data_IF_028242600283
#
_entry.id   IF_028242600283
#
_cell.length_a   1.000
_cell.length_b   1.000
_cell.length_c   1.000
_cell.angle_alpha   90.00
_cell.angle_beta   90.00
_cell.angle_gamma   90.00
#
_symmetry.space_group_name_H-M   'P 1'
#
loop_
_entity.id
_entity.type
_entity.pdbx_description
1 polymer ?
#
# COMPACT_ATOMS: atom_id res chain seq x y z
N UNK A 1 4.19 -2.56 22.07
CA UNK A 1 2.19 -1.46 21.02
C UNK A 1 1.98 -2.63 20.58
N UNK A 2 1.06 -3.28 20.58
CA UNK A 2 0.50 -4.07 18.82
C UNK A 2 -0.49 -3.31 18.24
N UNK A 3 -0.52 -3.41 17.01
CA UNK A 3 -1.50 -2.94 16.02
C UNK A 3 -2.08 -4.30 15.01
N UNK A 4 -3.24 -4.56 15.68
CA UNK A 4 -4.45 -5.93 15.43
C UNK A 4 -4.39 -5.89 13.96
N UNK A 5 -4.69 -4.29 13.83
CA UNK A 5 -5.25 -4.32 11.94
C UNK A 5 -4.27 -3.67 11.26
N UNK A 6 -2.95 -3.85 11.67
CA UNK A 6 -2.00 -3.54 10.84
C UNK A 6 -1.74 -3.85 9.57
N UNK A 7 -0.96 -5.43 9.55
CA UNK A 7 -1.17 -6.76 9.17
C UNK A 7 -2.06 -6.74 7.91
N UNK A 8 -3.68 -7.12 8.57
CA UNK A 8 -4.41 -7.38 8.10
C UNK A 8 -4.95 -6.18 6.80
N UNK A 9 -4.81 -5.18 7.23
CA UNK A 9 -4.94 -3.91 6.41
C UNK A 9 -4.16 -4.41 5.42
N UNK A 10 -2.60 -4.00 5.65
CA UNK A 10 -1.32 -4.13 4.77
C UNK A 10 -1.85 -5.49 3.75
N UNK A 11 -2.02 -6.72 4.09
CA UNK A 11 -2.90 -7.93 3.61
C UNK A 11 -3.19 -7.79 2.76
N UNK A 12 -4.62 -6.99 2.97
CA UNK A 12 -5.71 -6.83 2.00
C UNK A 12 -5.06 -5.62 0.88
N UNK A 13 -4.09 -4.69 1.17
CA UNK A 13 -3.59 -3.83 0.04
C UNK A 13 -2.81 -4.58 -0.65
N UNK A 14 -1.85 -5.48 -0.38
CA UNK A 14 -0.60 -5.94 -1.33
C UNK A 14 -1.87 -7.08 -2.10
N UNK A 15 -3.11 -7.79 -1.98
CA UNK A 15 -3.81 -8.50 -2.89
C UNK A 15 -4.27 -7.71 -4.45
N UNK A 16 -4.74 -6.35 -4.57
CA UNK A 16 -5.20 -5.61 -5.32
C UNK A 16 -3.98 -5.09 -6.44
N UNK A 17 -4.67 -5.66 -7.61
CA UNK A 17 -3.53 -4.80 -8.85
C UNK A 17 -3.87 -3.24 -8.94
N UNK A 18 -2.70 -2.64 -8.25
CA UNK A 18 -2.48 -1.53 -8.11
C UNK A 18 -1.28 -0.91 -9.31
N UNK A 19 -1.11 -1.97 -10.36
CA UNK A 19 0.19 -1.57 -11.40
C UNK A 19 -0.01 -0.15 -11.93
N UNK A 20 0.99 0.65 -12.02
CA UNK A 20 0.98 1.26 -13.24
C UNK A 20 1.31 0.60 -14.34
N UNK A 21 1.14 1.85 -15.82
CA UNK A 21 1.46 1.88 -16.91
C UNK A 21 2.21 2.65 -17.61
N UNK A 22 3.41 2.26 -17.78
CA UNK A 22 4.61 3.54 -18.47
C UNK A 22 3.97 3.45 -19.73
N UNK A 23 3.05 2.71 -20.88
CA UNK A 23 2.88 3.41 -22.14
C UNK A 23 1.30 4.04 -21.92
N UNK A 24 1.04 4.30 -20.93
CA UNK A 24 -0.30 4.80 -21.11
C UNK A 24 -0.01 6.23 -21.33
N UNK A 25 -1.06 6.83 -22.14
CA UNK A 25 -1.49 8.10 -22.69
C UNK A 25 -2.54 9.40 -21.76
N UNK A 26 -2.67 8.90 -20.19
CA UNK A 26 -3.43 9.07 -19.59
C UNK A 26 -3.03 9.01 -18.10
N UNK A 27 -3.50 9.98 -16.72
CA UNK A 27 -3.13 10.30 -15.22
C UNK A 27 -4.62 9.83 -14.65
N UNK A 28 -4.41 8.79 -13.48
CA UNK A 28 -3.56 7.43 -13.35
C UNK A 28 -3.35 6.85 -14.62
N UNK A 29 -2.41 6.31 -14.88
CA UNK A 29 -2.55 5.30 -15.91
C UNK A 29 -2.82 4.59 -16.48
N UNK A 30 -3.59 3.50 -15.31
CA UNK A 30 -4.57 2.45 -15.47
C UNK A 30 -5.95 2.52 -14.31
N UNK A 31 -7.07 2.23 -14.99
CA UNK A 31 -8.06 2.18 -14.04
C UNK A 31 -8.38 1.58 -12.64
N UNK A 32 -7.41 0.38 -12.84
CA UNK A 32 -7.05 -0.17 -11.16
C UNK A 32 -6.49 0.82 -10.32
N UNK A 33 -5.38 1.47 -10.69
CA UNK A 33 -5.09 2.41 -9.59
C UNK A 33 -6.40 3.61 -9.03
N UNK A 34 -7.27 4.01 -10.15
CA UNK A 34 -8.34 4.86 -9.43
C UNK A 34 -9.02 3.89 -8.84
N UNK A 35 -9.47 2.78 -9.31
CA UNK A 35 -10.30 1.88 -8.60
C UNK A 35 -9.81 1.26 -7.28
N UNK A 36 -8.50 1.04 -7.13
CA UNK A 36 -7.91 1.29 -5.51
C UNK A 36 -7.88 2.61 -4.34
N UNK A 37 -8.37 3.52 -5.43
CA UNK A 37 -8.24 4.74 -4.33
C UNK A 37 -9.86 5.02 -3.64
N UNK A 38 -11.04 4.09 -4.79
CA UNK A 38 -12.14 4.26 -4.50
C UNK A 38 -12.40 3.54 -2.75
N UNK A 39 -11.18 2.56 -2.49
CA UNK A 39 -11.54 1.49 -1.93
C UNK A 39 -10.63 1.80 -0.02
N UNK A 40 -9.91 2.89 -0.65
CA UNK A 40 -9.02 3.84 0.25
C UNK A 40 -10.28 5.10 0.87
N UNK A 41 -10.83 5.34 -0.31
CA UNK A 41 -11.62 6.61 0.00
C UNK A 41 -12.35 6.38 1.34
N UNK A 42 -13.65 5.19 1.16
CA UNK A 42 -14.20 4.39 1.95
C UNK A 42 -13.72 3.91 3.19
N UNK A 43 -12.54 3.45 3.43
CA UNK A 43 -12.06 3.09 4.61
C UNK A 43 -11.94 4.55 4.95
N UNK A 44 -11.09 5.50 4.31
CA UNK A 44 -10.79 7.17 5.25
C UNK A 44 -12.38 7.31 5.92
N UNK A 45 -13.34 7.10 5.12
CA UNK A 45 -14.41 7.56 5.56
C UNK A 45 -15.26 6.80 7.19
N UNK A 46 -14.96 5.43 6.52
CA UNK A 46 -15.38 4.50 7.73
C UNK A 46 -14.53 4.63 9.07
N UNK A 47 -13.40 5.46 9.03
CA UNK A 47 -11.92 5.59 10.35
C UNK A 47 -12.80 7.05 11.13
N UNK A 48 -13.85 7.81 10.10
CA UNK A 48 -14.51 8.96 10.52
C UNK A 48 -13.26 9.88 10.08
N UNK A 49 -12.38 10.22 8.98
CA UNK A 49 -11.96 11.48 8.39
C UNK A 49 -12.70 12.41 7.71
N UNK A 50 -12.17 13.50 7.87
CA UNK A 50 -13.04 14.74 7.13
C UNK A 50 -12.55 15.16 6.04
N UNK A 51 -13.16 15.69 5.29
CA UNK A 51 -12.79 16.57 3.72
C UNK A 51 -12.51 14.90 2.82
N UNK A 52 -12.99 13.24 2.95
CA UNK A 52 -11.98 12.67 1.75
C UNK A 52 -13.17 12.86 0.56
N UNK A 53 -12.13 13.02 -0.45
CA UNK A 53 -12.54 13.10 -1.56
C UNK A 53 -11.47 12.78 -2.75
N UNK A 54 -12.26 12.18 -3.80
CA UNK A 54 -10.98 11.85 -5.27
C UNK A 54 -11.03 13.33 -6.02
N UNK A 55 -9.35 13.46 -5.74
CA UNK A 55 -8.83 14.97 -6.83
C UNK A 55 -9.02 14.06 -8.07
N UNK A 56 -9.78 13.94 -9.26
CA UNK A 56 -9.40 13.54 -10.31
C UNK A 56 -7.96 14.26 -11.09
N UNK A 57 -7.87 15.38 -11.06
CA UNK A 57 -6.53 16.04 -12.06
C UNK A 57 -5.46 15.70 -11.22
N UNK A 58 -5.15 15.80 -9.80
CA UNK A 58 -4.21 14.81 -9.53
C UNK A 58 -4.23 13.28 -9.06
N UNK A 59 -5.07 12.57 -9.59
CA UNK A 59 -5.19 11.11 -9.43
C UNK A 59 -5.12 10.99 -7.94
N UNK A 60 -5.38 11.33 -6.90
CA UNK A 60 -4.94 11.38 -5.38
C UNK A 60 -6.34 11.43 -4.78
N UNK A 61 -6.23 10.75 -3.72
CA UNK A 61 -7.17 11.05 -2.70
C UNK A 61 -6.56 11.95 -1.60
N UNK A 62 -7.56 12.78 -0.89
CA UNK A 62 -7.18 13.38 0.25
C UNK A 62 -7.98 13.49 1.19
N UNK A 63 -7.82 13.49 2.51
CA UNK A 63 -8.98 13.30 3.43
C UNK A 63 -7.78 14.29 5.05
N UNK A 64 -8.58 14.64 5.40
CA UNK A 64 -8.07 15.84 6.90
C UNK A 64 -8.37 14.63 7.89
N UNK A 65 -7.26 15.12 8.92
CA UNK A 65 -7.46 14.71 10.58
C UNK A 65 -7.63 15.88 11.35
N UNK A 66 -9.22 16.27 11.50
CA UNK A 66 -8.98 17.60 12.16
C UNK A 66 -8.17 18.12 13.74
N UNK A 67 -7.48 19.13 13.85
CA UNK A 67 -7.01 19.63 15.11
C UNK A 67 -7.28 18.78 16.11
N UNK A 68 -6.92 18.13 17.13
CA UNK A 68 -6.98 17.54 18.52
C UNK A 68 -6.57 18.67 19.26
N UNK A 69 -6.14 19.79 19.12
CA UNK A 69 -6.06 20.92 20.26
C UNK A 69 -6.40 22.24 19.66
N UNK A 70 -6.45 23.41 20.40
CA UNK A 70 -7.61 24.71 20.65
C UNK A 70 -6.50 25.82 20.39
N UNK A 71 -4.96 25.86 19.91
CA UNK A 71 -4.29 26.71 19.58
C UNK A 71 -3.72 26.16 17.94
N UNK A 72 -3.10 27.44 17.42
CA UNK A 72 -2.66 27.17 16.39
C UNK A 72 -1.23 26.28 15.92
N UNK A 73 -1.66 25.33 15.29
CA UNK A 73 -0.47 24.68 14.81
C UNK A 73 -0.43 24.65 13.26
N UNK A 74 1.12 24.26 13.13
CA UNK A 74 1.47 23.94 11.36
C UNK A 74 0.41 22.85 11.04
N UNK A 75 0.03 22.75 10.07
CA UNK A 75 -0.36 21.63 9.20
C UNK A 75 0.30 20.82 8.74
N UNK A 76 0.34 19.28 9.08
CA UNK A 76 1.63 18.41 8.38
C UNK A 76 0.41 17.70 7.72
N UNK A 77 1.32 16.98 6.29
CA UNK A 77 0.79 16.17 5.04
C UNK A 77 1.57 14.75 5.58
N UNK A 78 0.74 13.68 5.16
CA UNK A 78 1.88 12.19 5.28
C UNK A 78 1.31 12.06 3.95
N UNK A 79 1.82 11.35 2.53
CA UNK A 79 1.52 11.04 1.46
C UNK A 79 1.85 9.96 1.15
N UNK A 80 1.43 8.86 0.50
CA UNK A 80 2.17 7.45 -0.01
C UNK A 80 1.70 7.24 -1.68
N UNK A 81 1.97 6.59 -2.34
CA UNK A 81 1.92 6.70 -3.92
C UNK A 81 1.12 5.02 -3.35
N UNK A 82 0.21 4.65 -4.00
CA UNK A 82 -0.43 3.45 -4.29
C UNK A 82 -0.59 2.34 -5.32
N UNK A 83 0.46 2.67 -6.53
CA UNK A 83 0.78 2.23 -7.71
C UNK A 83 1.68 0.92 -7.07
N UNK A 84 1.78 0.27 -7.90
CA UNK A 84 3.43 -0.92 -7.92
C UNK A 84 3.59 -0.95 -8.95
N UNK A 85 5.40 -1.71 -9.22
CA UNK A 85 6.20 -1.28 -10.00
C UNK A 85 5.49 -2.39 -11.24
N UNK A 86 6.67 -1.76 -12.61
CA UNK A 86 6.23 -2.85 -13.58
C UNK A 86 6.74 -3.98 -13.35
N UNK A 87 6.31 -4.79 -12.51
CA UNK A 87 6.16 -6.51 -11.88
C UNK A 87 4.67 -6.88 -11.95
N UNK A 88 4.73 -8.40 -12.21
CA UNK A 88 3.62 -9.01 -11.90
C UNK A 88 3.30 -8.56 -11.09
N UNK A 89 1.67 -8.08 -10.42
CA UNK A 89 1.15 -7.89 -9.75
C UNK A 89 -0.55 -8.69 -9.50
N UNK A 90 -0.47 -9.08 -9.98
CA UNK A 90 -1.85 -10.61 -10.27
C UNK A 90 -1.70 -11.42 -9.47
N UNK A 91 -3.23 -11.53 -8.46
CA UNK A 91 -3.31 -12.79 -7.31
C UNK A 91 -1.37 -12.72 -6.88
N UNK A 92 -1.21 -11.78 -6.11
CA UNK A 92 -0.57 -11.77 -5.34
C UNK A 92 -0.81 -13.04 -3.55
N UNK A 93 0.03 -13.49 -3.74
CA UNK A 93 -0.19 -14.34 -2.56
C UNK A 93 0.87 -14.04 -1.03
N UNK A 94 0.90 -13.70 -0.21
CA UNK A 94 1.33 -12.91 0.62
C UNK A 94 2.10 -14.00 1.61
N UNK A 95 2.93 -14.06 1.86
CA UNK A 95 3.93 -15.81 2.27
C UNK A 95 4.21 -14.87 4.05
N UNK A 96 3.56 -15.40 5.09
CA UNK A 96 4.23 -14.65 6.87
C UNK A 96 5.21 -15.66 6.74
N UNK A 97 6.37 -14.67 7.25
CA UNK A 97 7.41 -16.14 8.07
C UNK A 97 7.49 -15.50 9.34
N UNK A 98 6.93 -15.88 10.23
CA UNK A 98 6.68 -15.51 11.85
C UNK A 98 8.21 -15.69 12.15
N UNK A 99 8.75 -14.81 13.56
CA UNK A 99 10.09 -15.31 13.84
C UNK A 99 11.15 -15.90 13.02
N UNK A 100 11.40 -15.28 11.89
CA UNK A 100 12.78 -15.83 11.08
C UNK A 100 13.97 -15.41 11.88
N UNK A 101 14.81 -16.80 12.09
CA UNK A 101 16.10 -16.99 12.70
C UNK A 101 17.21 -16.30 11.84
N UNK A 102 17.07 -15.48 10.85
CA UNK A 102 18.06 -15.18 9.91
C UNK A 102 18.87 -15.80 8.79
N UNK A 103 18.40 -17.25 9.55
CA UNK A 103 19.51 -18.46 8.29
C UNK A 103 18.61 -19.53 7.92
N UNK A 104 17.47 -19.74 8.39
CA UNK A 104 16.11 -20.65 7.66
C UNK A 104 16.49 -20.41 6.14
N UNK A 105 15.78 -21.18 5.12
CA UNK A 105 15.63 -21.13 3.61
C UNK A 105 14.06 -20.73 3.82
N UNK A 106 13.97 -20.14 3.38
CA UNK A 106 12.57 -19.18 2.86
C UNK A 106 12.01 -19.81 1.50
N UNK A 107 11.18 -20.84 1.28
CA UNK A 107 10.40 -21.58 0.19
C UNK A 107 9.38 -20.70 -0.38
N UNK A 108 9.58 -20.80 -1.35
CA UNK A 108 8.95 -19.30 -2.41
C UNK A 108 7.72 -19.98 -2.76
N UNK A 109 6.78 -20.36 -2.21
CA UNK A 109 5.28 -21.15 -2.85
C UNK A 109 5.50 -22.45 -2.91
N UNK A 110 5.01 -22.86 -4.04
CA UNK A 110 5.03 -24.05 -4.61
C UNK A 110 6.66 -24.43 -5.83
N UNK A 111 7.10 -22.78 -6.07
CA UNK A 111 8.51 -22.75 -7.30
C UNK A 111 9.45 -23.83 -6.60
N UNK A 112 10.16 -24.01 -7.39
CA UNK A 112 11.70 -24.42 -7.08
C UNK A 112 12.49 -23.99 -7.13
N UNK A 113 12.47 -22.83 -5.79
CA UNK A 113 13.36 -21.35 -5.80
C UNK A 113 12.98 -21.66 -4.12
N UNK A 114 14.33 -21.58 -3.80
CA UNK A 114 14.61 -21.38 -1.98
C UNK A 114 14.65 -19.76 -1.84
N UNK A 115 14.80 -18.90 -0.87
CA UNK A 115 15.82 -17.77 -0.65
C UNK A 115 16.44 -18.16 0.52
N UNK A 116 17.51 -17.97 0.11
CA UNK A 116 18.84 -18.18 1.11
C UNK A 116 19.47 -16.82 1.09
N UNK A 117 19.83 -16.23 1.95
CA UNK A 117 21.51 -15.39 1.52
C UNK A 117 22.29 -15.37 1.54
N UNK A 118 22.85 -15.16 0.61
CA UNK A 118 24.26 -14.74 0.15
C UNK A 118 24.82 -13.87 0.75
N UNK A 119 24.49 -13.23 1.70
CA UNK A 119 25.14 -11.37 1.81
C UNK A 119 26.39 -12.04 2.03
N UNK A 120 27.77 -12.35 0.98
CA UNK A 120 28.89 -11.98 1.24
C UNK A 120 29.09 -10.63 0.96
N UNK A 121 29.02 -9.59 1.98
CA UNK A 121 29.32 -8.27 1.59
C UNK A 121 30.49 -7.94 0.27
N UNK A 122 29.89 -6.94 -0.65
CA UNK A 122 30.42 -6.49 -2.04
C UNK A 122 30.76 -5.23 -1.03
#
# INVERSE_FOLDING_TARGET
>A
MEYPTLLPRFLKYVKINSRSDEHADRFPSTQREVDYQMVIIEELKELGLSDVHYNEKAGTVIAEIPSNVDWDVPVMGFLAHCDTADFNSENVKPQITENYDGVSKIQWGTANFTWIQPFSLI
#
